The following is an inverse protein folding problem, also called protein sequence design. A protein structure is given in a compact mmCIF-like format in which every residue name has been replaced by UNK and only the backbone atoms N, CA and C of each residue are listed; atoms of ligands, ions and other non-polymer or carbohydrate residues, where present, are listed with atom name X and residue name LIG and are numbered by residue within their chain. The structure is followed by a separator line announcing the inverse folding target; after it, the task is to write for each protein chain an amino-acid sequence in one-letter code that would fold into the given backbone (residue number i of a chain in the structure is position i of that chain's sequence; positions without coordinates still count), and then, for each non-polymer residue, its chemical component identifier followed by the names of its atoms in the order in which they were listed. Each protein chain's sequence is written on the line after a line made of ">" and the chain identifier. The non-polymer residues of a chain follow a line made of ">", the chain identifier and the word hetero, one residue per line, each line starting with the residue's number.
data_IF_587043206867
#
_entry.id   IF_587043206867
#
_cell.length_a   1.000
_cell.length_b   1.000
_cell.length_c   1.000
_cell.angle_alpha   90.00
_cell.angle_beta   90.00
_cell.angle_gamma   90.00
#
_symmetry.space_group_name_H-M   'P 1'
#
loop_
_entity.id
_entity.type
_entity.pdbx_description
1 polymer ?
#
# COMPACT_ATOMS: atom_id res chain seq x y z
N UNK A 1 8.25 -0.73 -51.42
CA UNK A 1 8.99 -1.01 -49.99
C UNK A 1 9.08 0.76 -48.92
N UNK A 2 7.92 1.06 -49.44
CA UNK A 2 8.04 2.78 -49.30
C UNK A 2 6.31 2.84 -48.15
N UNK A 3 5.74 1.59 -47.29
CA UNK A 3 4.46 2.31 -46.66
C UNK A 3 4.55 1.55 -45.20
N UNK A 4 5.59 1.56 -44.10
CA UNK A 4 5.54 1.34 -42.84
C UNK A 4 5.89 2.48 -41.88
N UNK A 5 6.71 3.57 -42.54
CA UNK A 5 6.90 4.52 -41.56
C UNK A 5 5.96 5.74 -41.34
N UNK A 6 4.65 5.45 -42.38
CA UNK A 6 3.45 6.51 -41.13
C UNK A 6 2.67 6.14 -40.55
N UNK A 7 2.60 5.55 -40.07
CA UNK A 7 1.19 4.78 -38.68
C UNK A 7 2.02 4.70 -37.42
N UNK A 8 3.52 4.27 -37.04
CA UNK A 8 4.00 4.28 -36.01
C UNK A 8 3.93 5.91 -35.59
N UNK A 9 3.59 6.61 -35.95
CA UNK A 9 4.02 8.05 -35.47
C UNK A 9 2.90 8.72 -34.86
N UNK A 10 1.85 8.77 -35.21
CA UNK A 10 0.45 8.61 -34.44
C UNK A 10 0.27 7.70 -32.97
N UNK A 11 0.92 6.69 -33.01
CA UNK A 11 0.46 5.92 -32.06
C UNK A 11 1.59 5.96 -30.44
N UNK A 12 2.82 6.32 -31.38
CA UNK A 12 4.03 6.99 -30.49
C UNK A 12 4.05 8.10 -29.14
N UNK A 13 3.02 9.00 -30.18
CA UNK A 13 3.10 10.31 -29.66
C UNK A 13 2.13 10.10 -28.67
N UNK A 14 1.11 9.90 -28.74
CA UNK A 14 -0.03 9.27 -27.63
C UNK A 14 0.54 8.48 -26.75
N UNK A 15 1.09 6.96 -26.87
CA UNK A 15 1.30 6.40 -26.21
C UNK A 15 2.38 7.49 -25.10
N UNK A 16 3.50 8.70 -25.34
CA UNK A 16 4.23 9.40 -24.79
C UNK A 16 3.02 10.29 -24.17
N UNK A 17 2.22 10.42 -24.62
CA UNK A 17 1.13 11.21 -23.81
C UNK A 17 0.63 10.45 -22.59
N UNK A 18 0.04 9.40 -22.47
CA UNK A 18 -0.28 8.44 -21.97
C UNK A 18 0.81 8.44 -20.45
N UNK A 19 1.91 7.99 -20.67
CA UNK A 19 2.50 7.82 -19.93
C UNK A 19 3.44 9.28 -18.72
N UNK A 20 3.01 10.27 -19.86
CA UNK A 20 3.66 11.64 -19.17
C UNK A 20 2.68 12.13 -18.33
N UNK A 21 1.49 11.95 -18.29
CA UNK A 21 -0.16 11.57 -17.52
C UNK A 21 -0.08 11.12 -16.60
N UNK A 22 -0.05 9.85 -16.50
CA UNK A 22 0.50 8.95 -15.48
C UNK A 22 1.29 9.30 -14.67
N UNK A 23 2.76 9.21 -15.59
CA UNK A 23 3.99 10.07 -14.28
C UNK A 23 3.07 11.44 -13.20
N UNK A 24 2.67 12.17 -14.24
CA UNK A 24 2.39 13.65 -13.09
C UNK A 24 1.62 13.13 -11.92
N UNK A 25 0.14 11.95 -12.58
CA UNK A 25 -0.31 11.99 -11.58
C UNK A 25 0.50 11.27 -10.57
N UNK A 26 1.12 10.32 -10.64
CA UNK A 26 1.83 9.33 -9.51
C UNK A 26 3.02 10.46 -8.55
N UNK A 27 3.52 11.46 -9.41
CA UNK A 27 4.07 12.39 -8.69
C UNK A 27 3.48 13.74 -7.74
N UNK A 28 1.93 13.62 -7.71
CA UNK A 28 0.61 14.15 -7.21
C UNK A 28 0.59 13.49 -5.90
N UNK A 29 0.63 11.69 -6.20
CA UNK A 29 0.08 10.81 -5.10
C UNK A 29 1.73 11.46 -4.30
N UNK A 30 3.04 11.23 -4.62
CA UNK A 30 3.85 11.05 -4.20
C UNK A 30 3.22 12.30 -2.80
N UNK A 31 3.16 13.30 -3.09
CA UNK A 31 3.03 14.68 -2.40
C UNK A 31 2.14 14.15 -1.21
N UNK A 32 1.22 13.11 -1.51
CA UNK A 32 0.24 12.78 -0.62
C UNK A 32 0.58 11.60 0.51
N UNK A 33 1.68 10.84 -0.27
CA UNK A 33 2.49 10.30 0.30
C UNK A 33 3.68 10.50 1.09
N UNK A 34 4.26 11.73 1.07
CA UNK A 34 5.01 12.60 2.12
C UNK A 34 4.14 13.47 2.81
N UNK A 35 2.95 13.33 3.24
CA UNK A 35 1.93 13.79 3.83
C UNK A 35 1.58 12.77 5.07
N UNK A 36 1.27 11.46 4.18
CA UNK A 36 0.92 10.21 5.06
C UNK A 36 1.80 9.97 6.40
N UNK A 37 3.66 9.98 5.23
CA UNK A 37 4.93 9.85 6.58
C UNK A 37 5.13 10.57 7.16
N UNK A 38 4.49 11.88 7.28
CA UNK A 38 4.84 13.23 8.43
C UNK A 38 4.20 13.57 9.12
N UNK A 39 3.00 12.68 9.51
CA UNK A 39 1.80 12.54 10.05
C UNK A 39 1.15 13.93 9.99
N UNK A 40 1.06 15.29 8.73
CA UNK A 40 0.31 16.01 8.82
C UNK A 40 -0.92 16.26 8.58
N UNK A 41 -1.78 17.28 8.72
CA UNK A 41 -3.19 17.19 8.82
C UNK A 41 -3.70 16.46 7.35
N UNK A 42 -4.64 15.78 7.18
CA UNK A 42 -4.34 15.06 5.83
C UNK A 42 -6.02 15.72 5.09
N UNK A 43 -6.53 15.96 5.68
CA UNK A 43 -7.75 17.01 4.97
C UNK A 43 -7.28 17.43 4.30
N UNK A 44 -6.23 18.65 3.63
CA UNK A 44 -5.31 19.38 2.88
C UNK A 44 -5.29 18.35 1.59
N UNK A 45 -5.37 17.15 1.91
CA UNK A 45 -5.20 16.26 0.54
C UNK A 45 -6.09 16.30 -0.53
N UNK A 46 -7.47 16.74 -0.10
CA UNK A 46 -7.97 16.78 -0.80
C UNK A 46 -8.48 17.70 -2.10
N UNK A 47 -7.93 18.64 -2.06
CA UNK A 47 -6.97 19.36 -3.28
C UNK A 47 -6.41 18.71 -4.23
N UNK A 48 -5.70 17.82 -3.78
CA UNK A 48 -5.04 16.95 -4.96
C UNK A 48 -5.65 15.83 -4.87
N UNK A 49 -5.94 15.25 -4.48
CA UNK A 49 -7.26 14.37 -4.75
C UNK A 49 -8.18 14.85 -5.99
N UNK A 50 -8.50 15.47 -5.72
CA UNK A 50 -9.65 17.05 -7.25
C UNK A 50 -8.92 16.94 -8.28
N UNK A 51 -7.23 17.02 -7.98
CA UNK A 51 -6.58 17.56 -9.21
C UNK A 51 -5.66 15.78 -10.04
N UNK A 52 -5.67 14.96 -9.09
CA UNK A 52 -5.80 13.55 -9.82
C UNK A 52 -7.11 13.19 -10.20
N UNK A 53 -8.08 13.43 -9.23
CA UNK A 53 -9.26 13.01 -10.53
C UNK A 53 -9.55 13.74 -11.66
N UNK A 54 -9.70 14.83 -12.10
CA UNK A 54 -9.56 15.82 -12.97
C UNK A 54 -8.59 15.52 -13.86
N UNK A 55 -7.09 15.11 -13.62
CA UNK A 55 -6.17 14.58 -14.58
C UNK A 55 -6.61 12.96 -14.92
N UNK A 56 -7.05 12.30 -14.67
CA UNK A 56 -7.64 10.89 -14.58
C UNK A 56 -8.52 10.53 -15.49
N UNK A 57 -9.66 11.09 -15.52
CA UNK A 57 -10.73 11.69 -16.22
C UNK A 57 -10.33 12.30 -17.60
N UNK A 58 -9.63 13.13 -17.29
CA UNK A 58 -8.90 13.80 -18.53
C UNK A 58 -8.25 12.62 -19.82
N UNK A 59 -7.10 11.67 -18.47
CA UNK A 59 -6.90 10.57 -19.42
C UNK A 59 -7.28 9.43 -19.67
N UNK A 60 -8.93 9.28 -19.09
CA UNK A 60 -9.86 8.26 -20.08
C UNK A 60 -10.16 8.77 -21.25
N UNK A 61 -10.70 10.23 -21.25
CA UNK A 61 -10.94 10.87 -22.09
C UNK A 61 -9.94 10.60 -23.55
N UNK A 62 -8.80 10.76 -23.38
CA UNK A 62 -7.71 10.77 -23.98
C UNK A 62 -7.25 9.26 -24.52
N UNK A 63 -7.65 8.49 -23.76
CA UNK A 63 -7.20 7.20 -24.56
C UNK A 63 -8.65 6.51 -25.09
N UNK A 64 -10.02 6.77 -24.91
CA UNK A 64 -11.22 6.52 -25.62
C UNK A 64 -11.17 6.72 -27.09
N UNK A 65 -10.58 8.56 -27.16
CA UNK A 65 -10.32 9.10 -28.31
C UNK A 65 -9.31 8.44 -28.85
N UNK A 66 -7.99 8.12 -28.53
CA UNK A 66 -7.25 6.92 -29.06
C UNK A 66 -7.79 5.64 -29.73
N UNK A 67 -8.47 5.16 -28.74
CA UNK A 67 -9.29 3.99 -29.02
C UNK A 67 -10.23 4.30 -30.09
N UNK A 68 -10.39 5.22 -30.29
CA UNK A 68 -11.95 5.31 -31.75
C UNK A 68 -10.78 5.88 -33.22
N UNK A 69 -9.65 6.04 -32.91
CA UNK A 69 -8.86 5.95 -34.42
C UNK A 69 -8.01 4.84 -34.72
N UNK A 70 -8.80 3.97 -34.50
CA UNK A 70 -8.21 2.34 -34.46
C UNK A 70 -7.99 2.22 -36.16
N UNK A 71 -7.58 2.84 -37.19
CA UNK A 71 -7.47 2.65 -38.37
C UNK A 71 -5.57 2.36 -37.94
N UNK A 72 -5.40 0.78 -38.44
CA UNK A 72 -3.96 0.06 -38.52
C UNK A 72 -3.53 0.00 -36.91
N UNK A 73 -3.75 0.34 -35.82
CA UNK A 73 -3.48 -0.10 -34.42
C UNK A 73 -3.11 -1.50 -34.48
N UNK A 74 -2.30 -1.53 -33.72
CA UNK A 74 -1.58 -3.21 -33.56
C UNK A 74 -2.97 -3.78 -32.30
N UNK A 75 -3.31 -5.09 -32.28
CA UNK A 75 -4.51 -5.01 -31.29
C UNK A 75 -3.61 -5.28 -29.77
N UNK A 76 -2.37 -5.61 -29.78
CA UNK A 76 -1.69 -5.26 -28.50
C UNK A 76 -1.62 -4.18 -27.63
N UNK A 77 -1.71 -3.06 -28.73
CA UNK A 77 -1.76 -1.57 -28.13
C UNK A 77 -3.37 -1.46 -27.97
N UNK A 78 -4.25 -1.95 -28.66
CA UNK A 78 -5.49 -1.89 -28.34
C UNK A 78 -5.86 -2.45 -26.99
N UNK A 79 -5.61 -3.85 -26.90
CA UNK A 79 -5.90 -4.29 -25.74
C UNK A 79 -5.13 -3.65 -24.43
N UNK A 80 -4.24 -3.78 -24.66
CA UNK A 80 -3.38 -3.00 -23.37
C UNK A 80 -3.83 -1.72 -22.51
N UNK A 81 -4.23 -0.42 -23.94
CA UNK A 81 -4.91 0.54 -23.95
C UNK A 81 -6.20 0.48 -23.55
N UNK A 82 -6.87 -0.11 -23.92
CA UNK A 82 -8.65 -0.42 -22.99
C UNK A 82 -8.23 -1.31 -22.10
N UNK A 83 -7.48 -1.69 -21.52
CA UNK A 83 -7.43 -2.49 -19.99
C UNK A 83 -6.89 -1.37 -19.10
N UNK A 84 -5.87 -0.77 -19.52
CA UNK A 84 -5.48 0.73 -18.72
C UNK A 84 -7.06 1.70 -18.63
N UNK A 85 -7.44 1.47 -19.65
CA UNK A 85 -8.31 2.59 -19.42
C UNK A 85 -9.78 1.96 -18.72
N UNK A 86 -10.36 1.12 -18.47
CA UNK A 86 -10.61 0.18 -17.71
C UNK A 86 -10.63 0.17 -16.55
N UNK A 87 -9.41 0.13 -15.95
CA UNK A 87 -8.36 -0.02 -14.70
C UNK A 87 -8.43 1.67 -13.99
N UNK A 88 -8.36 2.18 -14.80
CA UNK A 88 -8.27 3.69 -13.95
C UNK A 88 -9.84 4.06 -14.00
N UNK A 89 -10.40 4.21 -14.90
CA UNK A 89 -11.80 4.24 -14.97
C UNK A 89 -12.59 3.55 -13.50
N UNK A 90 -12.30 2.40 -13.42
CA UNK A 90 -12.84 1.51 -12.02
C UNK A 90 -12.39 1.33 -11.01
N UNK A 91 -10.94 2.09 -10.74
CA UNK A 91 -10.52 2.32 -9.32
C UNK A 91 -10.51 3.97 -9.35
N UNK A 92 -10.64 4.72 -10.24
CA UNK A 92 -11.20 6.48 -9.63
C UNK A 92 -12.55 6.18 -9.21
N UNK A 93 -13.15 5.41 -9.95
CA UNK A 93 -14.91 5.40 -9.55
C UNK A 93 -14.84 4.43 -7.93
N UNK A 94 -14.57 3.64 -7.56
CA UNK A 94 -14.27 3.56 -6.24
C UNK A 94 -13.66 4.36 -5.16
N UNK A 95 -13.21 5.12 -5.55
CA UNK A 95 -12.12 5.98 -4.68
C UNK A 95 -13.07 7.26 -4.28
N UNK A 96 -13.21 7.68 -5.28
CA UNK A 96 -14.34 9.14 -4.97
C UNK A 96 -15.85 8.93 -5.23
N UNK A 97 -16.26 7.79 -4.99
CA UNK A 97 -17.63 7.31 -5.08
C UNK A 97 -17.96 6.56 -3.57
N UNK A 98 -16.87 6.14 -2.74
CA UNK A 98 -16.98 4.97 -1.68
C UNK A 98 -15.79 5.37 -0.67
N UNK A 99 -14.26 5.37 -1.22
CA UNK A 99 -13.39 5.50 -0.10
C UNK A 99 -13.21 7.21 0.47
N UNK A 100 -12.93 8.41 -0.30
CA UNK A 100 -13.33 9.58 -0.36
C UNK A 100 -14.58 10.28 0.83
N UNK A 101 -15.45 9.64 0.30
CA UNK A 101 -17.25 10.36 0.26
C UNK A 101 -16.89 10.38 1.76
N UNK A 102 -17.53 11.56 2.73
CA UNK A 102 -17.39 12.11 4.30
C UNK A 102 -15.97 12.32 4.73
N UNK A 103 -15.09 11.69 3.74
CA UNK A 103 -13.58 12.40 4.94
C UNK A 103 -13.45 13.45 5.38
N UNK A 104 -14.43 14.78 5.08
CA UNK A 104 -14.50 15.83 5.67
C UNK A 104 -15.56 16.27 6.69
N UNK A 105 -16.40 14.89 6.92
CA UNK A 105 -16.91 14.99 7.96
C UNK A 105 -16.40 14.26 9.55
N UNK A 106 -15.53 13.34 8.90
CA UNK A 106 -14.50 12.50 10.17
C UNK A 106 -13.91 13.61 11.05
N UNK A 107 -14.08 13.47 12.11
CA UNK A 107 -13.09 14.36 13.77
C UNK A 107 -12.46 13.69 13.68
N UNK A 108 -11.97 12.21 13.49
CA UNK A 108 -10.67 11.21 14.45
C UNK A 108 -9.55 11.05 13.24
N UNK A 109 -8.76 11.73 13.64
CA UNK A 109 -7.42 11.42 12.87
C UNK A 109 -6.93 9.96 12.16
N UNK A 110 -7.06 9.08 13.02
CA UNK A 110 -7.00 7.70 12.37
C UNK A 110 -8.25 7.54 11.50
N UNK A 111 -9.29 7.50 11.67
CA UNK A 111 -9.81 7.40 10.14
C UNK A 111 -9.80 8.21 9.05
N UNK A 112 -10.05 9.23 9.09
CA UNK A 112 -8.99 9.99 7.96
C UNK A 112 -7.89 9.59 7.57
N UNK A 113 -6.68 9.05 8.33
CA UNK A 113 -5.53 8.53 7.78
C UNK A 113 -5.88 7.49 6.68
N UNK A 114 -6.58 6.34 7.61
CA UNK A 114 -6.91 4.85 6.80
C UNK A 114 -7.69 5.15 5.47
N UNK A 115 -8.95 6.28 5.49
CA UNK A 115 -9.04 6.50 3.93
C UNK A 115 -8.19 7.13 3.26
N UNK A 116 -7.67 8.53 3.50
CA UNK A 116 -6.35 8.84 2.32
C UNK A 116 -5.38 7.85 2.50
N UNK A 117 -4.70 6.72 2.88
CA UNK A 117 -3.75 5.62 2.72
C UNK A 117 -4.16 4.74 1.81
N UNK A 118 -5.87 4.51 2.11
CA UNK A 118 -6.65 3.42 0.96
C UNK A 118 -6.68 4.07 -0.33
N UNK A 119 -6.92 5.21 -0.38
CA UNK A 119 -7.39 6.14 -1.54
C UNK A 119 -6.51 6.31 -2.65
N UNK A 120 -5.12 6.95 -1.81
CA UNK A 120 -3.51 7.11 -2.20
C UNK A 120 -3.02 5.41 -2.42
N UNK A 121 -3.19 4.29 -1.69
CA UNK A 121 -3.16 3.17 -2.28
C UNK A 121 -3.17 2.19 -3.21
N UNK A 122 -4.40 2.81 -3.97
CA UNK A 122 -4.95 1.77 -4.66
C UNK A 122 -5.15 3.15 -5.93
N UNK A 123 -4.48 4.43 -5.73
CA UNK A 123 -4.79 5.45 -6.94
C UNK A 123 -3.05 4.61 -7.68
N UNK A 124 -2.16 4.96 -6.48
CA UNK A 124 -0.65 4.44 -7.20
C UNK A 124 -0.46 3.74 -7.62
N UNK A 125 -1.45 2.31 -6.85
CA UNK A 125 -1.06 0.63 -7.41
C UNK A 125 -1.34 0.76 -9.08
N UNK A 126 -2.89 1.20 -9.46
CA UNK A 126 -3.43 1.53 -10.25
C UNK A 126 -2.60 2.40 -11.65
N UNK A 127 -2.22 3.62 -11.33
CA UNK A 127 -1.04 4.08 -12.02
C UNK A 127 0.11 3.65 -12.44
N UNK A 128 1.09 2.77 -11.49
CA UNK A 128 2.06 2.18 -11.33
C UNK A 128 1.85 0.87 -12.74
N UNK A 129 0.62 -0.31 -11.99
CA UNK A 129 0.20 -1.20 -13.15
C UNK A 129 -0.38 -0.70 -14.77
N UNK A 130 -0.59 0.37 -14.57
CA UNK A 130 -0.61 1.00 -16.31
C UNK A 130 0.28 1.30 -16.63
N UNK A 131 1.26 2.03 -16.30
CA UNK A 131 2.85 2.46 -16.95
C UNK A 131 3.11 1.03 -17.44
N UNK A 132 3.07 -0.36 -16.06
CA UNK A 132 4.01 -1.58 -16.23
C UNK A 132 3.72 -2.54 -17.40
N UNK A 133 2.23 -2.60 -18.00
CA UNK A 133 1.29 -3.13 -18.49
C UNK A 133 1.36 -2.65 -19.97
N UNK A 134 1.59 -1.15 -19.93
CA UNK A 134 2.40 -0.63 -21.13
C UNK A 134 3.71 -0.83 -21.69
N UNK A 135 4.37 -0.40 -21.10
CA UNK A 135 5.57 -0.62 -20.81
C UNK A 135 6.52 -1.71 -21.24
N UNK A 136 5.36 -3.63 -21.25
CA UNK A 136 5.56 -4.30 -21.63
C UNK A 136 5.25 -4.61 -23.08
N UNK A 137 4.47 -3.86 -24.09
CA UNK A 137 4.42 -3.95 -24.87
C UNK A 137 6.01 -3.45 -26.03
N UNK A 138 6.38 -2.81 -25.30
CA UNK A 138 8.27 -2.70 -25.80
C UNK A 138 8.86 -3.39 -25.20
N UNK A 139 9.05 -3.73 -24.11
CA UNK A 139 9.92 -4.46 -23.18
C UNK A 139 9.13 -5.80 -22.66
N UNK A 140 8.90 -6.92 -22.74
CA UNK A 140 8.04 -8.16 -22.15
C UNK A 140 9.13 -8.15 -20.95
N UNK A 141 10.14 -8.44 -20.87
CA UNK A 141 11.31 -8.82 -19.58
C UNK A 141 10.79 -7.47 -18.94
N UNK A 142 10.49 -6.20 -18.59
CA UNK A 142 10.37 -5.09 -17.70
C UNK A 142 9.78 -5.65 -16.37
N UNK A 143 10.48 -5.91 -15.55
CA UNK A 143 10.14 -5.99 -14.09
C UNK A 143 9.90 -4.74 -13.52
N UNK A 144 8.77 -4.45 -12.79
CA UNK A 144 7.65 -3.10 -12.29
C UNK A 144 8.61 -3.01 -11.01
N UNK A 145 9.37 -3.88 -10.10
CA UNK A 145 9.95 -3.78 -9.57
C UNK A 145 11.42 -2.90 -9.58
N UNK A 146 11.63 -2.98 -10.59
CA UNK A 146 12.82 -1.99 -11.35
C UNK A 146 12.45 -0.61 -11.98
N UNK A 147 11.39 -0.35 -12.46
CA UNK A 147 10.78 0.83 -12.19
C UNK A 147 10.13 1.59 -10.93
N UNK A 148 9.68 0.65 -10.12
CA UNK A 148 9.29 1.44 -9.00
C UNK A 148 9.59 0.71 -7.63
N UNK A 149 10.88 1.33 -7.38
CA UNK A 149 11.42 1.25 -6.08
C UNK A 149 11.11 0.59 -4.76
N UNK A 150 9.52 1.63 -5.10
CA UNK A 150 8.48 1.77 -3.96
C UNK A 150 7.79 0.13 -3.31
N UNK A 151 7.55 0.00 -4.15
CA UNK A 151 7.09 -1.69 -4.42
C UNK A 151 7.66 -2.85 -4.19
N UNK A 152 9.11 -3.12 -4.23
CA UNK A 152 10.39 -3.37 -3.44
C UNK A 152 9.79 -3.34 -1.43
N UNK A 153 10.23 -1.43 -1.66
CA UNK A 153 9.94 -1.13 -0.03
C UNK A 153 8.71 -1.23 0.79
N UNK A 154 7.49 -1.45 -0.35
CA UNK A 154 6.45 -1.69 0.85
C UNK A 154 6.50 -3.47 0.90
N UNK A 155 6.93 -4.20 0.01
CA UNK A 155 6.85 -5.95 0.30
C UNK A 155 8.02 -5.87 1.60
N UNK A 156 9.25 -5.39 1.17
CA UNK A 156 9.91 -5.58 2.47
C UNK A 156 9.95 -4.94 3.78
N UNK A 157 9.01 -3.96 3.79
CA UNK A 157 8.44 -3.56 4.93
C UNK A 157 7.21 -4.13 5.68
N UNK A 158 6.32 -4.79 4.38
CA UNK A 158 5.41 -5.91 4.95
C UNK A 158 6.16 -7.62 5.56
N UNK A 159 7.11 -7.66 5.03
CA UNK A 159 8.08 -8.89 5.34
C UNK A 159 8.71 -8.60 6.51
N UNK A 160 9.38 -7.95 6.72
CA UNK A 160 9.66 -7.28 8.28
C UNK A 160 9.33 -7.15 9.24
N UNK A 161 8.29 -6.87 9.37
CA UNK A 161 6.75 -6.82 10.25
C UNK A 161 6.52 -7.92 10.36
N UNK A 162 5.70 -8.59 9.21
CA UNK A 162 4.96 -9.74 9.58
C UNK A 162 6.35 -10.70 10.15
N UNK A 163 7.67 -10.83 10.30
CA UNK A 163 8.36 -11.85 10.68
C UNK A 163 8.20 -11.14 11.99
N UNK A 164 8.60 -10.01 12.39
CA UNK A 164 8.80 -9.16 13.88
C UNK A 164 7.41 -9.42 14.74
N UNK A 165 5.99 -9.17 14.17
CA UNK A 165 4.86 -9.95 14.40
C UNK A 165 4.81 -11.30 15.26
N UNK A 166 5.15 -12.40 14.40
CA UNK A 166 5.40 -13.51 14.58
C UNK A 166 6.08 -13.88 15.75
N UNK A 167 7.33 -13.18 15.70
CA UNK A 167 8.63 -13.51 16.57
C UNK A 167 8.13 -12.75 18.18
N UNK A 168 7.27 -11.67 18.26
CA UNK A 168 6.55 -11.06 19.39
C UNK A 168 5.30 -11.78 19.70
N UNK A 169 4.43 -12.58 19.17
CA UNK A 169 3.71 -13.00 19.43
C UNK A 169 4.30 -14.70 19.84
N UNK A 170 5.14 -14.89 19.57
CA UNK A 170 5.64 -16.70 19.97
C UNK A 170 6.56 -15.96 21.40
N UNK A 171 6.91 -15.40 21.55
CA UNK A 171 7.43 -14.37 23.03
C UNK A 171 6.59 -14.14 23.77
N UNK A 172 5.43 -13.51 23.30
CA UNK A 172 3.98 -13.28 24.23
C UNK A 172 3.35 -14.55 24.65
N UNK A 173 3.51 -15.49 23.82
CA UNK A 173 2.79 -16.94 24.08
C UNK A 173 3.71 -17.81 25.11
N UNK A 174 4.68 -17.45 24.87
CA UNK A 174 5.88 -18.69 25.51
C UNK A 174 6.08 -17.74 27.15
N UNK A 175 6.04 -16.33 27.47
CA UNK A 175 5.90 -16.07 28.01
C UNK A 175 4.39 -16.04 29.45
N UNK A 176 3.30 -16.11 28.48
CA UNK A 176 1.72 -16.34 29.26
C UNK A 176 2.30 -17.82 29.84
N UNK A 177 3.10 -19.02 28.96
CA UNK A 177 3.04 -20.21 29.39
C UNK A 177 3.66 -21.06 30.58
N UNK A 178 5.33 -19.90 30.80
CA UNK A 178 6.34 -19.90 31.17
C UNK A 178 6.60 -19.35 32.41
N UNK A 179 5.56 -18.69 32.92
CA UNK A 179 5.08 -17.86 34.11
C UNK A 179 5.93 -17.54 34.99
N UNK A 180 6.99 -18.56 35.53
CA UNK A 180 7.75 -18.05 36.51
C UNK A 180 9.05 -18.22 35.79
N UNK A 181 9.66 -18.74 34.93
CA UNK A 181 10.95 -19.25 33.82
C UNK A 181 11.34 -18.63 32.90
N UNK A 182 10.77 -17.35 32.69
CA UNK A 182 11.03 -15.99 31.47
C UNK A 182 11.27 -14.96 32.17
N UNK A 183 12.52 -14.69 31.56
CA UNK A 183 12.61 -13.00 32.05
C UNK A 183 11.76 -12.27 30.96
N UNK A 184 11.15 -11.61 31.43
CA UNK A 184 10.25 -10.44 31.28
C UNK A 184 11.07 -9.21 30.32
N UNK A 185 12.49 -9.21 31.16
CA UNK A 185 13.22 -8.52 30.84
C UNK A 185 13.41 -8.85 29.26
N UNK A 186 13.69 -9.85 28.41
CA UNK A 186 13.57 -10.53 27.11
C UNK A 186 12.72 -9.68 26.23
N UNK A 187 11.35 -9.79 26.40
CA UNK A 187 10.58 -9.56 26.11
C UNK A 187 9.84 -8.03 25.66
N UNK A 188 9.99 -7.25 27.29
CA UNK A 188 10.39 -5.88 26.89
C UNK A 188 11.04 -5.14 25.92
N UNK A 189 12.63 -6.07 25.84
CA UNK A 189 13.56 -5.65 24.92
C UNK A 189 12.90 -5.76 23.48
N UNK A 190 12.11 -6.64 23.24
CA UNK A 190 12.09 -7.26 22.07
C UNK A 190 10.69 -6.29 22.25
N UNK A 191 9.96 -6.41 22.64
CA UNK A 191 9.15 -5.16 22.65
C UNK A 191 9.71 -3.75 22.44
N UNK A 192 10.34 -3.42 22.85
CA UNK A 192 11.35 -1.98 22.55
C UNK A 192 11.85 -1.51 21.18
N UNK A 193 12.27 -3.05 20.43
CA UNK A 193 12.66 -3.41 19.51
C UNK A 193 11.48 -3.33 18.29
N UNK A 194 10.58 -4.08 18.43
CA UNK A 194 9.56 -3.67 17.85
C UNK A 194 9.23 -2.50 17.51
N UNK A 195 9.14 -1.51 18.48
CA UNK A 195 8.63 -0.51 18.59
C UNK A 195 8.66 0.45 17.77
N UNK A 196 10.33 0.53 17.63
CA UNK A 196 11.74 1.60 17.06
C UNK A 196 11.83 1.75 15.82
N UNK A 197 11.10 0.06 15.59
CA UNK A 197 11.88 -0.94 14.37
C UNK A 197 10.76 -0.92 13.45
N UNK A 198 9.36 -2.05 13.23
CA UNK A 198 8.98 -2.50 12.13
C UNK A 198 7.13 -1.94 12.55
N UNK A 199 7.02 -1.34 13.78
CA UNK A 199 5.67 -0.63 14.36
C UNK A 199 5.64 -0.09 13.35
N UNK A 200 6.39 0.93 12.77
CA UNK A 200 5.84 1.76 11.88
C UNK A 200 5.10 1.50 10.31
N UNK A 201 5.47 -0.19 10.32
CA UNK A 201 4.92 -0.29 8.80
C UNK A 201 3.10 -1.35 9.02
N UNK A 202 2.94 -1.25 10.55
CA UNK A 202 1.54 -1.12 11.07
C UNK A 202 0.93 -0.07 10.22
N UNK A 203 -0.40 -0.13 10.13
CA UNK A 203 -1.70 0.40 9.63
C UNK A 203 -1.59 1.59 11.08
N UNK A 204 -1.76 2.74 10.79
CA UNK A 204 -1.73 3.70 11.71
C UNK A 204 -2.50 3.35 12.70
N UNK A 205 -4.03 3.14 12.15
CA UNK A 205 -5.28 2.79 13.05
C UNK A 205 -5.15 1.94 14.15
N UNK A 206 -3.76 1.00 13.60
CA UNK A 206 -3.33 -0.49 14.71
C UNK A 206 -1.92 0.28 15.48
N UNK A 207 -1.70 1.21 15.70
CA UNK A 207 -0.41 1.80 16.27
C UNK A 207 -0.80 2.31 17.86
N UNK A 208 -1.99 3.10 18.16
CA UNK A 208 -2.52 3.67 19.18
C UNK A 208 -2.63 2.29 20.13
N UNK A 209 -3.04 1.26 20.02
CA UNK A 209 -3.89 -0.77 20.11
C UNK A 209 -2.15 -1.00 21.20
N UNK A 210 -1.40 -1.25 19.57
CA UNK A 210 0.23 -1.78 20.03
C UNK A 210 1.17 -1.32 20.69
N UNK A 211 0.86 0.69 20.95
CA UNK A 211 1.86 1.15 21.78
C UNK A 211 0.68 1.00 23.46
N UNK A 212 -0.58 0.89 23.71
CA UNK A 212 -0.76 0.73 25.05
C UNK A 212 -0.44 -0.95 25.45
N UNK A 213 -0.77 -1.91 24.30
CA UNK A 213 -0.04 -2.87 25.07
C UNK A 213 1.03 -3.20 25.55
N UNK A 214 2.52 -2.74 24.63
CA UNK A 214 3.49 -2.33 24.79
C UNK A 214 3.87 -1.57 26.02
N UNK A 215 2.98 -0.81 26.85
CA UNK A 215 3.41 0.53 27.68
C UNK A 215 2.47 -0.53 29.13
N UNK A 216 1.14 -1.04 28.76
CA UNK A 216 1.45 -2.23 29.35
C UNK A 216 1.82 -3.49 30.21
N UNK A 217 2.35 -4.10 28.89
CA UNK A 217 3.11 -5.18 29.74
C UNK A 217 4.50 -4.50 30.45
N UNK A 218 5.11 -3.14 29.64
CA UNK A 218 6.53 -2.81 30.69
C UNK A 218 5.86 -2.38 31.80
N UNK A 219 4.70 -1.91 32.33
CA UNK A 219 4.47 -1.50 33.44
C UNK A 219 4.05 -2.31 34.57
N UNK A 220 3.19 -3.64 34.04
CA UNK A 220 3.15 -5.09 34.95
C UNK A 220 4.11 -5.05 35.90
N UNK A 221 3.80 -5.26 37.00
CA UNK A 221 4.53 -5.85 38.59
C UNK A 221 4.22 -7.04 38.72
N UNK A 222 5.15 -8.38 38.43
CA UNK A 222 5.08 -9.22 38.68
C UNK A 222 3.84 -10.53 38.26
N UNK A 223 3.92 -11.39 38.42
CA UNK A 223 3.14 -12.69 37.62
C UNK A 223 1.99 -12.13 36.92
N UNK A 224 0.98 -11.61 38.27
CA UNK A 224 -0.25 -11.95 38.79
C UNK A 224 -0.64 -10.62 37.36
N UNK A 225 -0.34 -9.39 37.45
CA UNK A 225 -0.91 -8.16 36.71
C UNK A 225 -0.35 -8.37 35.54
N UNK A 226 0.79 -9.75 35.06
CA UNK A 226 1.31 -9.66 33.48
C UNK A 226 0.47 -10.88 32.78
N UNK A 227 -0.08 -11.70 33.41
CA UNK A 227 -0.67 -12.94 32.79
C UNK A 227 -2.12 -11.84 32.43
N UNK A 228 -2.65 -11.51 32.83
CA UNK A 228 -3.92 -11.32 31.99
C UNK A 228 -3.87 -9.75 30.55
N UNK A 229 -2.69 -9.57 31.12
CA UNK A 229 -2.22 -8.58 29.54
C UNK A 229 -1.66 -9.54 28.80
N UNK A 230 -0.87 -10.28 29.20
CA UNK A 230 -0.10 -11.22 27.73
C UNK A 230 -1.04 -12.06 27.48
N UNK A 231 -1.75 -12.53 27.85
CA UNK A 231 -3.61 -13.31 27.08
C UNK A 231 -3.95 -12.51 26.27
N UNK A 232 -4.39 -11.39 26.68
CA UNK A 232 -5.09 -9.94 25.74
C UNK A 232 -4.53 -9.87 24.69
N UNK A 233 -3.17 -9.47 24.77
CA UNK A 233 -2.07 -9.21 23.70
C UNK A 233 -1.80 -10.19 22.99
N UNK A 234 -1.60 -11.39 23.21
CA UNK A 234 -1.21 -12.59 22.25
C UNK A 234 -2.00 -12.66 21.51
N UNK A 235 -3.95 -12.60 21.46
CA UNK A 235 -5.15 -12.76 21.23
C UNK A 235 -5.25 -11.34 19.81
N UNK A 236 -4.63 -9.95 20.64
CA UNK A 236 -4.40 -9.57 19.21
C UNK A 236 -3.37 -9.34 18.56
N UNK A 237 -2.46 -10.04 18.90
CA UNK A 237 -1.04 -9.93 17.99
C UNK A 237 -1.39 -11.38 16.73
N UNK A 238 -1.98 -12.23 17.35
CA UNK A 238 -2.49 -12.94 16.63
C UNK A 238 -3.58 -12.59 14.97
N UNK A 239 -4.82 -11.80 15.70
CA UNK A 239 -5.31 -10.95 14.89
C UNK A 239 -5.03 -10.22 13.77
N UNK A 240 -3.85 -9.65 14.62
CA UNK A 240 -2.92 -8.20 14.10
C UNK A 240 -1.79 -9.34 12.60
N UNK A 241 -1.67 -10.24 13.22
CA UNK A 241 -0.81 -10.75 11.85
C UNK A 241 -1.28 -11.53 10.92
N UNK A 242 -2.75 -11.81 11.22
CA UNK A 242 -3.30 -12.53 9.91
C UNK A 242 -3.98 -11.63 9.07
N UNK A 243 -4.07 -10.48 9.90
CA UNK A 243 -4.62 -9.13 9.07
C UNK A 243 -3.61 -8.60 7.91
N UNK A 244 -2.09 -8.71 8.67
CA UNK A 244 -1.05 -8.39 7.72
C UNK A 244 -0.73 -9.10 6.71
N UNK A 245 -0.60 -10.39 7.18
CA UNK A 245 -0.53 -11.36 6.21
C UNK A 245 -1.44 -11.59 5.16
N UNK A 246 -2.82 -10.60 4.90
CA UNK A 246 -3.68 -10.81 3.72
C UNK A 246 -3.15 -9.68 3.08
N UNK A 247 -2.55 -8.59 3.26
CA UNK A 247 -1.67 -7.57 2.45
C UNK A 247 -1.46 -8.05 0.99
N UNK A 248 -2.01 -7.59 0.07
CA UNK A 248 -1.97 -7.74 -1.72
C UNK A 248 -0.33 -7.97 -1.82
N UNK A 249 0.61 -7.18 -1.59
CA UNK A 249 1.87 -7.31 -1.52
C UNK A 249 2.42 -8.35 -1.09
N UNK A 250 1.75 -9.16 -0.28
CA UNK A 250 2.40 -10.58 0.52
C UNK A 250 1.59 -11.50 -0.61
N UNK A 251 0.84 -11.20 -1.62
CA UNK A 251 0.80 -12.67 -2.56
C UNK A 251 2.00 -13.07 -3.42
N UNK A 252 1.88 -14.34 -3.18
CA UNK A 252 3.33 -15.03 -3.67
C UNK A 252 4.47 -15.31 -2.73
N UNK A 253 4.22 -14.51 -1.69
CA UNK A 253 5.04 -15.00 -0.39
C UNK A 253 4.92 -15.56 0.57
N UNK A 254 4.94 -16.73 0.74
CA UNK A 254 4.44 -17.74 1.39
C UNK A 254 5.41 -17.06 2.88
N UNK A 255 4.99 -17.69 4.47
CA UNK A 255 5.66 -17.05 5.49
C UNK A 255 6.20 -18.29 6.16
N UNK A 256 7.67 -18.29 5.86
CA UNK A 256 8.26 -18.91 6.66
C UNK A 256 8.55 -18.82 7.99
N UNK A 257 7.68 -19.90 8.62
CA UNK A 257 7.59 -20.06 10.69
C UNK A 257 9.42 -20.13 10.96
N UNK A 258 9.97 -19.33 11.36
CA UNK A 258 11.16 -18.86 12.12
C UNK A 258 11.22 -19.51 13.09
N UNK A 259 12.05 -20.31 13.78
CA UNK A 259 12.11 -20.90 14.85
C UNK A 259 12.72 -19.72 16.08
N UNK A 260 12.63 -20.36 17.25
CA UNK A 260 12.84 -19.36 18.16
C UNK A 260 14.03 -19.79 19.15
#
# INVERSE_FOLDING_TARGET
>A
LTRRAGVVAASGADLLIIFTELARLLRRLEFIGDLLARDQPLKQTLPIFALIHEGASWLIEFIEDCLSRVEGLDHAIVDALDATNYAIMMESRKIYTQELVGLIALRQAPAIYAKVEIAHGLLRNCFQQSIIGLAQLFDTSLDGARLFNNLQTRLEQSLALRRDLWLILQMVQRAEKERDQHPVAQLVESLSAFHNGSLHYLMYKDWEACERFIEEVSAARGAIELTPVLNRFGAYLETLFNQVSLRSVLAGHAFDYPAL
#
